data_IF_207198882044
#
_entry.id   IF_207198882044
#
_cell.length_a   1.000
_cell.length_b   1.000
_cell.length_c   1.000
_cell.angle_alpha   90.00
_cell.angle_beta   90.00
_cell.angle_gamma   90.00
#
_symmetry.space_group_name_H-M   'P 1'
#
loop_
_entity.id
_entity.type
_entity.pdbx_description
1 polymer ?
#
# COMPACT_ATOMS: atom_id res chain seq x y z
N UNK A 1 19.05 30.11 -2.18
CA UNK A 1 18.85 28.92 -2.48
C UNK A 1 18.30 28.26 -3.87
N UNK A 2 18.33 27.87 -4.49
CA UNK A 2 18.05 27.27 -5.83
C UNK A 2 17.05 26.26 -5.19
N UNK A 3 15.59 26.46 -5.48
CA UNK A 3 14.19 25.90 -5.07
C UNK A 3 14.63 24.32 -6.13
N UNK A 4 13.89 23.20 -5.76
CA UNK A 4 13.75 21.85 -6.26
C UNK A 4 12.55 22.21 -7.48
N UNK A 5 12.78 21.91 -8.70
CA UNK A 5 11.51 22.19 -9.49
C UNK A 5 11.01 20.36 -9.59
N UNK A 6 10.22 20.80 -10.47
CA UNK A 6 9.08 19.86 -10.83
C UNK A 6 9.77 18.11 -11.37
N UNK A 7 10.94 18.54 -12.29
CA UNK A 7 11.89 17.34 -12.28
C UNK A 7 12.59 16.84 -11.51
N UNK A 8 12.95 17.41 -10.77
CA UNK A 8 13.73 16.96 -9.72
C UNK A 8 12.99 15.99 -8.48
N UNK A 9 11.75 16.33 -8.83
CA UNK A 9 10.87 15.96 -7.06
C UNK A 9 10.29 14.77 -7.84
N UNK A 10 10.24 14.72 -9.32
CA UNK A 10 9.50 13.53 -10.10
C UNK A 10 10.71 12.51 -9.95
N UNK A 11 11.99 12.94 -10.28
CA UNK A 11 13.21 12.10 -10.49
C UNK A 11 13.61 11.05 -9.24
N UNK A 12 12.90 12.12 -7.77
CA UNK A 12 13.57 11.68 -6.80
C UNK A 12 12.50 10.49 -6.73
N UNK A 13 11.36 10.35 -6.68
CA UNK A 13 10.37 9.22 -6.43
C UNK A 13 10.46 8.31 -6.98
N UNK A 14 10.27 8.31 -8.60
CA UNK A 14 10.92 7.23 -9.57
C UNK A 14 12.27 6.30 -8.94
N UNK A 15 13.02 7.11 -8.49
CA UNK A 15 13.98 6.25 -7.92
C UNK A 15 13.67 5.66 -6.56
N UNK A 16 12.89 6.10 -5.36
CA UNK A 16 12.18 5.24 -4.88
C UNK A 16 11.25 4.28 -4.90
N UNK A 17 10.88 4.78 -6.28
CA UNK A 17 9.90 3.15 -6.57
C UNK A 17 8.59 3.43 -5.56
N UNK A 18 8.19 5.12 -5.28
CA UNK A 18 6.74 5.57 -4.73
C UNK A 18 5.92 6.10 -5.47
N UNK A 19 4.84 5.57 -5.43
CA UNK A 19 3.39 6.09 -6.38
C UNK A 19 3.12 7.03 -5.69
N UNK A 20 2.39 8.27 -6.00
CA UNK A 20 1.60 9.26 -5.39
C UNK A 20 0.14 9.17 -5.43
N UNK A 21 -0.80 9.07 -4.21
CA UNK A 21 -1.96 9.73 -4.58
C UNK A 21 -2.64 11.07 -3.85
N UNK A 22 -3.66 11.74 -4.18
CA UNK A 22 -4.41 12.42 -3.21
C UNK A 22 -5.86 11.98 -3.40
N UNK A 23 -6.44 11.65 -2.30
CA UNK A 23 -7.84 12.11 -2.31
C UNK A 23 -8.43 13.10 -1.50
N UNK A 24 -9.80 13.67 -2.43
CA UNK A 24 -10.45 14.58 -2.36
C UNK A 24 -11.43 14.26 -1.83
N UNK A 25 -12.49 14.64 -0.46
CA UNK A 25 -13.85 14.43 -0.38
C UNK A 25 -14.52 15.61 0.19
N UNK A 26 -15.73 15.79 -0.42
CA UNK A 26 -16.54 16.61 -0.20
C UNK A 26 -17.69 16.58 0.57
N UNK A 27 -18.90 17.07 1.22
CA UNK A 27 -19.89 16.01 1.60
C UNK A 27 -20.95 16.08 0.62
N UNK A 28 -22.27 15.56 0.39
CA UNK A 28 -22.90 15.05 -0.67
C UNK A 28 -21.83 14.64 -2.52
N UNK A 29 -20.67 14.58 -2.21
CA UNK A 29 -19.91 14.19 -3.26
C UNK A 29 -19.10 13.05 -3.22
N UNK A 30 -19.00 12.10 -4.43
CA UNK A 30 -18.56 11.21 -4.34
C UNK A 30 -16.80 11.29 -4.31
N UNK A 31 -16.11 10.42 -3.19
CA UNK A 31 -14.76 10.42 -3.17
C UNK A 31 -13.99 10.33 -4.34
N UNK A 32 -12.88 11.38 -4.72
CA UNK A 32 -12.03 11.19 -5.97
C UNK A 32 -10.49 10.76 -5.52
N UNK A 33 -10.04 10.04 -6.16
CA UNK A 33 -8.40 9.34 -5.78
C UNK A 33 -8.05 10.04 -7.15
N UNK A 34 -6.90 10.55 -6.78
CA UNK A 34 -5.78 10.82 -8.21
C UNK A 34 -4.32 10.49 -8.00
N UNK A 35 -4.01 9.47 -8.80
CA UNK A 35 -2.48 8.72 -8.74
C UNK A 35 -1.78 8.92 -10.14
N UNK A 36 -0.32 8.84 -9.55
CA UNK A 36 0.75 8.83 -10.91
C UNK A 36 0.88 7.80 -11.48
N UNK A 37 1.60 7.68 -12.38
CA UNK A 37 1.67 6.60 -13.39
C UNK A 37 2.16 5.39 -12.70
N UNK A 38 2.77 5.90 -11.88
CA UNK A 38 3.96 4.66 -10.55
C UNK A 38 2.23 4.18 -9.76
N UNK A 39 1.76 4.60 -9.44
CA UNK A 39 0.74 4.34 -8.48
C UNK A 39 -0.54 3.24 -9.30
N UNK A 40 -0.57 4.16 -10.73
CA UNK A 40 -1.30 3.04 -11.60
C UNK A 40 -0.73 2.03 -12.34
N UNK A 41 0.42 1.88 -12.37
CA UNK A 41 0.84 0.73 -12.72
C UNK A 41 0.79 -0.48 -11.19
N UNK A 42 1.44 0.10 -10.50
CA UNK A 42 0.93 -0.54 -9.01
C UNK A 42 -0.57 -1.20 -8.91
N UNK A 43 -1.40 -0.38 -9.04
CA UNK A 43 -3.22 -0.89 -8.97
C UNK A 43 -3.44 -1.86 -10.29
N UNK A 44 -2.58 -2.10 -10.93
CA UNK A 44 -2.96 -1.87 -12.43
C UNK A 44 -3.86 -1.55 -13.49
N UNK A 45 -4.01 0.05 -13.08
CA UNK A 45 -4.65 0.48 -14.09
C UNK A 45 -4.13 0.56 -15.31
N UNK A 46 -4.89 0.43 -16.61
CA UNK A 46 -4.31 0.15 -17.65
C UNK A 46 -5.48 1.43 -18.79
N UNK A 47 -6.22 1.36 -18.17
CA UNK A 47 -7.57 2.75 -18.52
C UNK A 47 -7.24 4.08 -18.13
N UNK A 48 -7.77 5.41 -18.34
CA UNK A 48 -7.94 6.21 -17.92
C UNK A 48 -9.04 6.59 -17.57
N UNK A 49 -9.36 6.90 -16.20
CA UNK A 49 -10.46 6.43 -15.43
C UNK A 49 -10.48 7.95 -14.73
N UNK A 50 -11.53 8.39 -14.32
CA UNK A 50 -12.01 9.47 -14.02
C UNK A 50 -11.56 9.70 -12.21
N UNK A 51 -10.97 10.11 -11.84
CA UNK A 51 -10.89 10.05 -10.13
C UNK A 51 -11.81 9.48 -9.32
N UNK A 52 -13.04 9.75 -9.58
CA UNK A 52 -14.20 8.42 -8.96
C UNK A 52 -14.32 7.15 -9.11
N UNK A 53 -14.16 6.89 -10.78
CA UNK A 53 -13.76 5.64 -11.22
C UNK A 53 -12.77 5.17 -10.53
N UNK A 54 -11.84 5.75 -10.56
CA UNK A 54 -10.03 5.20 -9.64
C UNK A 54 -10.36 5.12 -8.31
N UNK A 55 -11.06 5.76 -7.57
CA UNK A 55 -11.51 5.60 -6.47
C UNK A 55 -12.35 3.93 -6.09
N UNK A 56 -13.27 4.16 -7.00
CA UNK A 56 -14.43 2.94 -7.01
C UNK A 56 -13.64 1.24 -7.12
N UNK A 57 -12.59 1.73 -8.45
CA UNK A 57 -11.94 0.74 -9.22
C UNK A 57 -10.69 0.06 -7.77
N UNK A 58 -10.36 1.38 -6.87
CA UNK A 58 -9.32 0.72 -6.50
C UNK A 58 -9.52 0.24 -5.04
N UNK A 59 -11.05 0.57 -4.34
CA UNK A 59 -11.70 -0.13 -3.58
C UNK A 59 -12.32 -1.59 -3.37
N UNK A 60 -12.47 -1.83 -4.81
CA UNK A 60 -13.15 -3.12 -5.32
C UNK A 60 -12.08 -4.40 -5.21
N UNK A 61 -11.02 -3.52 -5.48
CA UNK A 61 -9.55 -4.57 -5.47
C UNK A 61 -8.65 -4.94 -4.47
N UNK A 62 -9.24 -3.84 -3.38
CA UNK A 62 -8.61 -4.29 -2.23
C UNK A 62 -9.29 -5.54 -1.18
N UNK A 63 -8.02 -6.51 -0.87
CA UNK A 63 -8.77 -8.07 -0.20
C UNK A 63 -10.03 -7.75 0.56
N UNK A 64 -10.96 -8.72 0.31
CA UNK A 64 -12.09 -8.11 1.00
C UNK A 64 -11.85 -8.34 2.82
N UNK A 65 -10.86 -9.13 3.12
CA UNK A 65 -11.01 -9.05 4.39
C UNK A 65 -10.26 -7.35 5.47
N UNK A 66 -9.61 -6.87 4.30
CA UNK A 66 -9.20 -5.31 4.68
C UNK A 66 -9.55 -4.37 4.55
N UNK A 67 -11.21 -4.49 3.47
CA UNK A 67 -11.25 -3.17 3.44
C UNK A 67 -11.92 -2.60 4.92
N UNK A 68 -12.76 -3.39 5.81
CA UNK A 68 -12.77 -2.42 6.99
C UNK A 68 -11.90 -2.04 7.76
N UNK A 69 -10.48 -2.47 8.00
CA UNK A 69 -9.41 -2.18 8.66
C UNK A 69 -8.89 -0.80 7.32
N UNK A 70 -8.98 -0.71 5.75
CA UNK A 70 -8.46 0.34 5.62
C UNK A 70 -9.34 1.57 5.06
N UNK A 71 -10.35 1.28 5.34
CA UNK A 71 -11.52 2.61 6.07
C UNK A 71 -11.23 3.33 7.22
N UNK A 72 -11.00 2.36 8.24
CA UNK A 72 -10.51 3.02 9.45
C UNK A 72 -9.30 3.51 9.19
N UNK A 73 -8.07 3.16 8.78
CA UNK A 73 -6.57 3.71 8.04
C UNK A 73 -6.87 5.32 7.46
N UNK A 74 -7.77 5.19 6.13
CA UNK A 74 -8.77 6.19 5.68
C UNK A 74 -9.31 7.31 6.62
N UNK A 75 -9.98 6.82 7.54
CA UNK A 75 -10.58 7.81 8.46
C UNK A 75 -9.40 8.63 9.46
N UNK A 76 -8.41 7.31 10.08
CA UNK A 76 -7.38 8.03 10.78
C UNK A 76 -6.54 9.28 10.06
N UNK A 77 -6.48 8.96 9.11
CA UNK A 77 -5.71 9.77 8.03
C UNK A 77 -6.28 11.61 7.93
N UNK A 78 -7.77 11.76 8.52
CA UNK A 78 -8.24 12.80 9.03
C UNK A 78 -7.54 13.79 9.60
N UNK A 79 -7.02 12.81 10.35
CA UNK A 79 -6.58 13.58 12.11
C UNK A 79 -4.95 13.54 11.87
N UNK A 80 -4.41 12.66 11.42
CA UNK A 80 -2.89 12.19 11.70
C UNK A 80 -2.61 11.54 10.39
N UNK A 81 -0.81 11.61 10.19
CA UNK A 81 -0.21 11.41 9.86
C UNK A 81 -0.09 9.83 9.84
N UNK A 82 -0.75 8.87 8.91
CA UNK A 82 -0.75 6.97 9.59
C UNK A 82 -0.40 6.23 8.25
N UNK A 83 0.35 4.71 8.72
CA UNK A 83 0.45 3.80 7.52
C UNK A 83 -0.40 2.51 7.94
N UNK A 84 -0.51 2.19 6.31
CA UNK A 84 -1.11 0.58 6.72
C UNK A 84 -0.18 -0.43 5.51
N UNK A 85 -0.50 -1.43 6.34
CA UNK A 85 0.14 -2.58 5.15
C UNK A 85 -1.25 -3.38 4.68
N UNK A 86 -1.40 -3.53 3.48
CA UNK A 86 -3.00 -4.29 2.94
C UNK A 86 -2.39 -5.07 1.45
N UNK A 87 -3.17 -6.54 1.83
CA UNK A 87 -3.43 -7.13 0.75
C UNK A 87 -4.45 -6.41 -0.51
N UNK A 88 -3.68 -6.42 -2.23
CA UNK A 88 -4.45 -5.80 -2.62
C UNK A 88 -4.54 -6.79 -4.12
N UNK A 89 -5.63 -7.28 -4.96
CA UNK A 89 -6.00 -8.15 -5.70
C UNK A 89 -5.85 -7.13 -7.04
N UNK A 90 -4.30 -7.76 -7.39
CA UNK A 90 -4.03 -6.56 -8.60
C UNK A 90 -4.57 -7.90 -10.21
N UNK A 91 -5.14 -7.09 -10.90
CA UNK A 91 -5.57 -7.99 -12.00
C UNK A 91 -5.04 -8.85 -12.92
N UNK A 92 -3.37 -8.76 -12.67
CA UNK A 92 -2.39 -9.14 -13.78
C UNK A 92 -1.48 -9.90 -12.34
N UNK A 93 -0.74 -9.20 -11.26
CA UNK A 93 0.44 -9.95 -10.50
C UNK A 93 -0.49 -11.35 -9.80
N UNK A 94 -2.00 -10.61 -9.53
CA UNK A 94 -2.30 -11.54 -8.44
C UNK A 94 -2.39 -11.03 -6.86
N UNK A 95 -2.47 -11.47 -5.94
CA UNK A 95 -2.80 -10.63 -4.48
C UNK A 95 -1.29 -10.32 -4.43
N UNK A 96 -1.15 -9.05 -4.04
CA UNK A 96 0.12 -8.36 -3.74
C UNK A 96 -0.02 -7.50 -2.12
N UNK A 97 1.32 -7.17 -1.64
CA UNK A 97 1.20 -6.11 -0.46
C UNK A 97 1.49 -4.79 -0.65
N UNK A 98 0.35 -3.90 -0.40
CA UNK A 98 0.47 -2.35 -0.60
C UNK A 98 1.10 -1.89 0.52
N UNK A 99 2.06 -1.24 0.88
CA UNK A 99 2.24 0.12 2.07
C UNK A 99 1.68 1.65 1.07
N UNK A 100 0.74 1.90 2.13
CA UNK A 100 -0.10 2.97 1.96
C UNK A 100 0.76 4.70 3.44
N UNK A 101 1.02 5.00 2.84
CA UNK A 101 1.40 6.44 3.66
C UNK A 101 0.81 7.38 3.39
N UNK A 102 -0.07 8.63 4.71
CA UNK A 102 -0.81 9.29 4.46
C UNK A 102 -0.97 10.18 5.08
N UNK A 103 -1.25 11.65 4.67
CA UNK A 103 -1.58 12.23 5.65
C UNK A 103 -3.13 13.69 5.57
N UNK A 104 -3.73 14.17 6.08
CA UNK A 104 -4.46 15.42 5.44
C UNK A 104 -3.19 16.56 5.29
N UNK A 105 -3.80 17.43 4.47
CA UNK A 105 -3.38 18.91 3.93
C UNK A 105 -4.26 19.70 3.82
N UNK A 106 -3.61 21.22 4.43
CA UNK A 106 -4.75 22.32 4.34
C UNK A 106 -5.88 21.99 3.18
N UNK A 107 -6.82 22.48 3.23
CA UNK A 107 -8.52 22.52 1.67
C UNK A 107 -8.73 23.54 2.64
N UNK A 108 -9.80 23.79 1.06
CA UNK A 108 -11.17 24.70 1.80
C UNK A 108 -11.78 24.13 2.78
N UNK A 109 -12.71 24.81 3.20
CA UNK A 109 -13.50 24.01 4.59
C UNK A 109 -14.42 23.28 4.59
N UNK A 110 -15.04 23.16 3.40
CA UNK A 110 -15.90 22.12 2.70
C UNK A 110 -15.08 21.06 2.11
N UNK A 111 -14.01 20.64 2.00
CA UNK A 111 -13.04 20.02 1.32
C UNK A 111 -11.94 19.23 2.29
N UNK A 112 -12.45 17.91 2.79
CA UNK A 112 -11.10 16.92 3.15
C UNK A 112 -10.12 17.02 2.18
N UNK A 113 -8.41 17.25 1.87
CA UNK A 113 -7.40 16.33 1.16
C UNK A 113 -6.24 15.61 2.02
N UNK A 114 -6.57 14.55 1.36
CA UNK A 114 -5.22 13.40 1.82
C UNK A 114 -4.19 13.45 0.60
N UNK A 115 -3.25 13.40 1.29
CA UNK A 115 -1.78 12.93 0.31
C UNK A 115 -1.26 11.73 0.63
N UNK A 116 -0.60 11.00 -0.04
CA UNK A 116 0.39 10.01 0.56
C UNK A 116 1.09 9.72 -0.68
N UNK A 117 1.45 8.11 -0.48
CA UNK A 117 2.71 7.48 -1.30
C UNK A 117 1.86 6.29 -1.26
N UNK A 118 1.85 5.44 -2.00
CA UNK A 118 2.15 3.71 -2.53
C UNK A 118 3.30 3.19 -2.80
N UNK A 119 3.56 1.87 -1.99
CA UNK A 119 4.64 0.98 -2.30
C UNK A 119 4.26 -0.08 -2.84
N UNK A 120 4.90 -1.42 -3.28
CA UNK A 120 4.94 -2.88 -3.40
C UNK A 120 5.64 -3.14 -2.28
N UNK A 121 5.34 -3.34 -0.22
CA UNK A 121 6.02 -3.66 0.41
C UNK A 121 7.68 -4.62 0.07
N UNK A 122 6.93 -5.76 -0.55
CA UNK A 122 8.19 -6.54 -0.53
C UNK A 122 8.90 -6.36 -1.78
N UNK A 123 8.55 -5.59 -2.71
CA UNK A 123 9.73 -5.24 -3.94
C UNK A 123 10.35 -4.13 -3.12
N UNK A 124 9.98 -3.26 -2.52
CA UNK A 124 10.73 -2.17 -1.64
C UNK A 124 11.93 -2.29 -1.21
N UNK A 125 11.54 -3.80 0.44
CA UNK A 125 12.37 -4.20 0.69
C UNK A 125 13.65 -4.23 -0.15
N UNK A 126 13.65 -5.71 -1.08
CA UNK A 126 14.18 -6.51 -2.12
C UNK A 126 14.93 -5.15 -2.73
N UNK A 127 14.79 -4.21 -3.12
CA UNK A 127 14.92 -2.99 -4.13
C UNK A 127 15.80 -1.81 -2.91
N UNK A 128 16.32 -2.07 -1.82
CA UNK A 128 17.17 -1.71 -0.76
C UNK A 128 18.71 -1.77 -1.45
N UNK A 129 19.92 -0.71 -1.15
CA UNK A 129 20.93 -0.67 -1.36
C UNK A 129 21.89 -1.10 -0.22
N UNK A 130 21.35 -2.07 0.46
CA UNK A 130 22.00 -3.11 1.61
C UNK A 130 22.43 -4.48 1.70
N UNK A 131 23.76 -4.74 1.52
CA UNK A 131 23.78 -6.25 1.32
C UNK A 131 22.62 -7.47 1.70
N UNK A 132 21.84 -7.21 2.59
CA UNK A 132 21.04 -8.46 3.45
C UNK A 132 20.03 -8.07 2.96
N UNK A 133 19.51 -6.70 1.91
CA UNK A 133 17.80 -6.45 1.39
C UNK A 133 17.64 -7.88 0.75
N UNK A 134 18.42 -8.51 -0.05
CA UNK A 134 17.71 -10.19 -0.36
C UNK A 134 17.51 -10.48 0.13
N UNK A 135 18.07 -11.11 1.37
CA UNK A 135 18.03 -12.36 2.34
C UNK A 135 16.75 -11.97 3.66
N UNK A 136 16.82 -10.34 3.99
CA UNK A 136 16.18 -10.23 4.93
C UNK A 136 14.51 -11.56 4.40
N UNK A 137 14.29 -12.17 5.95
CA UNK A 137 13.15 -12.43 5.93
C UNK A 137 11.87 -11.95 5.97
N UNK A 138 11.07 -11.88 5.19
CA UNK A 138 9.79 -11.18 5.31
C UNK A 138 8.56 -12.30 5.35
N UNK A 139 7.77 -11.89 6.51
CA UNK A 139 6.79 -12.33 7.04
C UNK A 139 5.36 -12.23 6.57
N UNK A 140 4.55 -12.79 5.77
CA UNK A 140 3.07 -11.97 5.59
C UNK A 140 2.28 -12.67 7.16
N UNK A 141 1.52 -11.67 7.84
CA UNK A 141 0.68 -12.49 8.83
C UNK A 141 -0.83 -11.87 8.70
N UNK A 142 -1.86 -13.03 8.71
CA UNK A 142 -3.40 -12.58 8.41
C UNK A 142 -4.18 -12.97 9.60
N UNK A 143 -5.12 -12.91 9.57
CA UNK A 143 -6.62 -14.00 10.13
C UNK A 143 -6.52 -15.27 9.81
N UNK A 144 -6.01 -15.46 8.25
CA UNK A 144 -6.89 -16.28 7.44
C UNK A 144 -5.57 -17.31 7.94
N UNK A 145 -6.14 -18.80 7.53
CA UNK A 145 -5.04 -19.80 7.75
C UNK A 145 -5.09 -20.50 6.42
N UNK A 146 -6.28 -20.71 5.79
CA UNK A 146 -6.53 -21.26 4.67
C UNK A 146 -5.16 -21.58 4.12
N UNK A 147 -4.87 -22.51 3.08
CA UNK A 147 -3.87 -23.15 2.37
C UNK A 147 -3.49 -21.84 0.67
N UNK A 148 -4.77 -21.34 0.56
CA UNK A 148 -4.81 -20.38 -0.69
C UNK A 148 -4.11 -18.70 -0.37
N UNK A 149 -4.23 -18.89 0.66
CA UNK A 149 -3.78 -17.24 1.63
C UNK A 149 -2.08 -17.60 2.33
N UNK A 150 -2.34 -18.58 1.94
CA UNK A 150 -0.20 -18.92 2.30
C UNK A 150 0.11 -18.61 0.69
N UNK A 151 -0.20 -19.20 -0.02
CA UNK A 151 0.28 -19.27 -1.44
C UNK A 151 -0.09 -18.09 -1.76
N UNK A 152 -0.42 -17.23 -1.48
CA UNK A 152 -0.72 -15.78 -2.22
C UNK A 152 0.24 -15.25 -1.57
N UNK A 153 0.84 -15.12 -0.23
CA UNK A 153 1.52 -14.45 0.55
C UNK A 153 2.90 -14.96 -0.24
N UNK A 154 3.06 -16.07 -0.59
CA UNK A 154 4.60 -16.54 -0.93
C UNK A 154 4.43 -15.79 -2.31
N UNK A 155 3.71 -16.38 -3.44
CA UNK A 155 3.74 -16.17 -4.89
C UNK A 155 3.71 -14.17 -4.55
N UNK A 156 3.80 -13.56 -3.60
CA UNK A 156 3.49 -11.98 -3.24
C UNK A 156 5.06 -11.48 -2.69
N UNK A 157 5.43 -12.51 -2.88
CA UNK A 157 7.05 -12.11 -2.77
C UNK A 157 7.27 -12.06 -0.76
N UNK A 158 6.61 -12.81 -0.10
CA UNK A 158 7.08 -13.28 1.29
C UNK A 158 7.74 -14.49 1.33
N UNK A 159 8.39 -14.75 2.82
CA UNK A 159 8.89 -16.15 2.66
C UNK A 159 8.37 -17.09 3.11
N UNK A 160 7.34 -16.49 4.43
CA UNK A 160 6.36 -17.48 5.08
C UNK A 160 5.31 -16.19 5.41
N UNK A 161 4.40 -16.92 5.66
CA UNK A 161 2.65 -16.92 5.94
C UNK A 161 2.28 -17.13 7.71
N UNK A 162 2.28 -16.56 8.38
CA UNK A 162 1.76 -16.54 10.01
C UNK A 162 -0.01 -16.42 10.41
N UNK A 163 -1.00 -17.28 10.41
CA UNK A 163 -1.89 -16.99 10.87
C UNK A 163 -2.13 -16.13 12.21
N UNK A 164 -3.00 -15.14 12.31
CA UNK A 164 -3.16 -14.78 13.77
C UNK A 164 -4.25 -15.89 14.77
N UNK A 165 -4.25 -15.56 16.04
CA UNK A 165 -3.53 -15.02 16.98
C UNK A 165 -1.71 -15.27 16.83
N UNK A 166 -1.05 -15.03 17.18
CA UNK A 166 0.50 -15.12 17.24
C UNK A 166 0.70 -15.13 18.94
N UNK A 167 1.31 -16.44 18.97
CA UNK A 167 2.46 -16.06 20.56
C UNK A 167 3.86 -15.03 20.02
N UNK A 168 4.83 -15.05 21.09
CA UNK A 168 5.99 -14.93 20.71
C UNK A 168 7.26 -15.94 20.65
N UNK A 169 6.66 -16.89 21.17
CA UNK A 169 7.60 -18.42 21.25
C UNK A 169 6.80 -18.90 19.29
N UNK A 170 5.50 -18.75 18.76
CA UNK A 170 5.47 -19.22 17.68
C UNK A 170 6.41 -17.94 16.36
N UNK A 171 6.09 -16.85 16.83
CA UNK A 171 7.04 -15.62 16.05
C UNK A 171 8.55 -16.15 15.81
N UNK A 172 8.73 -16.48 17.25
CA UNK A 172 10.51 -16.92 16.79
C UNK A 172 10.95 -17.65 16.70
N UNK A 173 9.85 -19.10 16.69
CA UNK A 173 9.88 -20.73 15.56
C UNK A 173 9.93 -20.11 14.70
N UNK A 174 9.64 -19.29 13.54
CA UNK A 174 9.42 -19.03 12.27
C UNK A 174 10.47 -18.09 12.07
N UNK A 175 10.78 -17.55 12.62
CA UNK A 175 11.94 -16.75 12.46
C UNK A 175 13.37 -17.26 12.18
N UNK A 176 13.47 -17.56 13.73
CA UNK A 176 14.71 -19.05 12.92
C UNK A 176 14.71 -20.53 12.11
N UNK A 177 13.54 -20.66 11.77
CA UNK A 177 13.07 -21.81 10.55
C UNK A 177 13.72 -21.16 9.28
N UNK A 178 13.90 -19.69 8.88
CA UNK A 178 14.51 -18.74 8.05
C UNK A 178 16.52 -18.25 8.33
N UNK A 179 16.69 -18.09 9.32
CA UNK A 179 18.17 -17.76 9.69
C UNK A 179 18.81 -19.06 9.21
#
# INVERSE_FOLDING_TARGET
MKKLNNEDIQAYFQAGNSGFWKVESEEGKKTRLYTDEITNELFGITEDLSPEKCMEYVAEHIYPQERECFWDYMEELKSHESEAVYRYMHPVKGVIYIRCTGRRVPSPDNMIRLVGYHQEAARQIRAMDRPDAKLIPIVAMSANAFQDDVERSIKAGMNKHISKPLTGESVIREIKSML
#
